data_IF_101077631450
#
_entry.id   IF_101077631450
#
_cell.length_a   1.000
_cell.length_b   1.000
_cell.length_c   1.000
_cell.angle_alpha   90.00
_cell.angle_beta   90.00
_cell.angle_gamma   90.00
#
_symmetry.space_group_name_H-M   'P 1'
#
loop_
_entity.id
_entity.type
_entity.pdbx_description
1 polymer ?
#
# COMPACT_ATOMS: atom_id res chain seq x y z
N UNK A 1 10.77 -3.16 36.12
CA UNK A 1 10.84 -3.14 34.59
C UNK A 1 9.86 -3.60 33.99
N UNK A 2 8.89 -4.02 34.50
CA UNK A 2 7.38 -4.32 33.81
C UNK A 2 6.80 -3.38 32.92
N UNK A 3 6.69 -2.17 34.45
CA UNK A 3 6.02 -1.02 33.46
C UNK A 3 6.52 0.06 32.67
N UNK A 4 8.24 0.10 32.53
CA UNK A 4 8.80 0.33 31.41
C UNK A 4 8.66 -0.40 30.45
N UNK A 5 7.96 -1.95 29.97
CA UNK A 5 7.88 -2.68 28.79
C UNK A 5 6.28 -1.92 28.67
N UNK A 6 5.60 -1.78 29.53
CA UNK A 6 3.95 -2.15 29.18
C UNK A 6 3.81 -0.56 28.47
N UNK A 7 4.89 0.35 28.99
CA UNK A 7 4.87 1.62 28.37
C UNK A 7 5.38 2.20 27.56
N UNK A 8 6.13 1.50 26.59
CA UNK A 8 6.73 1.22 25.35
C UNK A 8 6.28 1.71 24.84
N UNK A 9 6.89 2.67 23.72
CA UNK A 9 6.25 2.89 22.21
C UNK A 9 6.99 2.59 21.16
N UNK A 10 6.79 1.76 20.64
CA UNK A 10 7.17 1.18 19.50
C UNK A 10 6.96 1.98 18.24
N UNK A 11 8.08 2.51 17.36
CA UNK A 11 7.42 3.21 15.83
C UNK A 11 7.38 2.61 14.98
N UNK A 12 5.94 2.67 14.36
CA UNK A 12 5.75 2.10 13.54
C UNK A 12 6.69 1.35 12.55
N UNK A 13 7.36 2.01 12.01
CA UNK A 13 8.68 1.40 10.86
C UNK A 13 9.24 0.49 11.38
N UNK A 14 9.77 0.40 12.77
CA UNK A 14 10.40 -0.68 13.39
C UNK A 14 9.36 -2.30 13.48
N UNK A 15 7.98 -1.42 14.12
CA UNK A 15 7.07 -2.88 13.81
C UNK A 15 6.79 -3.17 12.80
N UNK A 16 6.89 -2.74 11.90
CA UNK A 16 6.42 -3.13 10.39
C UNK A 16 7.36 -4.11 9.85
N UNK A 17 8.84 -3.51 10.27
CA UNK A 17 10.17 -4.42 9.78
C UNK A 17 9.83 -5.96 10.31
N UNK A 18 10.11 -5.86 11.81
CA UNK A 18 9.70 -7.12 12.72
C UNK A 18 8.61 -8.08 11.78
N UNK A 19 7.51 -7.42 11.45
CA UNK A 19 6.48 -8.45 11.17
C UNK A 19 6.88 -8.57 9.66
N UNK A 20 7.44 -8.10 8.52
CA UNK A 20 7.49 -8.51 7.38
C UNK A 20 8.71 -9.28 7.46
N UNK A 21 9.63 -9.44 8.03
CA UNK A 21 10.95 -10.16 8.34
C UNK A 21 10.44 -12.03 9.25
N UNK A 22 8.92 -11.70 9.58
CA UNK A 22 8.68 -12.80 10.19
C UNK A 22 7.73 -13.51 9.33
N UNK A 23 6.94 -12.42 8.09
CA UNK A 23 5.99 -12.93 7.00
C UNK A 23 6.93 -13.83 5.91
N UNK A 24 8.15 -13.12 5.57
CA UNK A 24 9.30 -13.72 5.08
C UNK A 24 10.00 -14.63 4.94
N UNK A 25 10.41 -15.62 6.41
CA UNK A 25 10.56 -16.40 6.95
C UNK A 25 9.34 -17.06 7.37
N UNK A 26 8.23 -16.98 7.18
CA UNK A 26 7.19 -18.28 7.62
C UNK A 26 6.09 -17.59 7.29
N UNK A 27 5.93 -17.73 5.73
CA UNK A 27 5.13 -16.99 4.38
C UNK A 27 3.40 -18.02 5.36
N UNK A 28 2.37 -17.37 4.98
CA UNK A 28 0.86 -17.46 5.80
C UNK A 28 0.58 -18.87 4.62
N UNK A 29 -0.10 -19.58 5.38
CA UNK A 29 -0.76 -21.06 3.79
C UNK A 29 -1.46 -19.86 3.35
N UNK A 30 -1.95 -20.53 1.99
CA UNK A 30 -3.57 -19.80 0.89
C UNK A 30 -4.46 -20.49 2.07
N UNK A 31 -5.49 -19.72 2.22
CA UNK A 31 -6.57 -20.15 2.37
C UNK A 31 -7.81 -19.55 1.62
N UNK A 32 -8.48 -20.49 1.16
CA UNK A 32 -9.94 -20.17 0.51
C UNK A 32 -9.69 -19.63 -0.81
N UNK A 33 -8.79 -19.62 -1.45
CA UNK A 33 -8.27 -19.26 -2.87
C UNK A 33 -7.74 -17.87 -2.51
N UNK A 34 -7.53 -17.34 -1.70
CA UNK A 34 -6.90 -15.65 -1.21
C UNK A 34 -5.32 -15.69 -0.44
N UNK A 35 -4.69 -14.91 -0.74
CA UNK A 35 -3.44 -15.29 -0.42
C UNK A 35 -3.47 -14.11 0.88
N UNK A 36 -3.51 -14.80 2.43
CA UNK A 36 -3.14 -13.73 2.89
C UNK A 36 -2.32 -12.84 3.30
N UNK A 37 -2.57 -11.25 3.83
CA UNK A 37 -2.01 -10.20 2.75
C UNK A 37 -1.88 -9.07 4.33
N UNK A 38 -0.81 -8.78 5.10
CA UNK A 38 -0.54 -7.87 5.94
C UNK A 38 -0.21 -6.52 5.21
N UNK A 39 -1.20 -5.26 5.40
CA UNK A 39 -0.89 -4.32 4.86
C UNK A 39 0.18 -3.39 5.63
N UNK A 40 -0.26 -2.99 7.08
CA UNK A 40 1.08 -2.35 7.49
C UNK A 40 -0.15 -2.77 9.30
N UNK A 41 0.55 -2.52 10.38
CA UNK A 41 0.58 -2.56 11.38
C UNK A 41 0.92 -1.57 12.36
N UNK A 42 -0.03 -1.05 13.75
CA UNK A 42 0.64 0.13 14.40
C UNK A 42 0.44 -0.22 15.60
N UNK A 43 0.56 0.58 16.86
CA UNK A 43 0.42 0.16 18.61
C UNK A 43 -0.78 1.06 18.58
N UNK A 44 -1.81 0.79 18.46
CA UNK A 44 -3.26 1.61 19.17
C UNK A 44 -2.68 2.09 20.75
N UNK A 45 -2.72 1.60 21.63
CA UNK A 45 -2.04 1.35 22.65
C UNK A 45 -1.05 1.08 23.50
N UNK A 46 -0.83 1.48 25.26
CA UNK A 46 0.22 1.63 26.09
C UNK A 46 -0.05 0.98 26.96
N UNK A 47 -0.03 0.30 27.71
CA UNK A 47 -0.39 -0.63 29.35
C UNK A 47 -1.79 -0.88 29.27
N UNK A 48 -2.29 -2.41 28.20
CA UNK A 48 -1.28 -2.85 27.62
C UNK A 48 -0.96 -2.32 26.09
N UNK A 49 0.10 -3.00 26.00
CA UNK A 49 0.58 -2.48 24.76
C UNK A 49 -0.72 -3.67 23.33
N UNK A 50 -0.91 -3.01 22.61
CA UNK A 50 -1.80 -3.21 21.80
C UNK A 50 -1.78 -2.69 20.21
N UNK A 51 -1.71 -3.98 19.63
CA UNK A 51 -0.82 -3.86 18.32
C UNK A 51 -1.89 -4.15 17.67
N UNK A 52 -1.90 -3.21 16.57
CA UNK A 52 -3.62 -3.81 15.47
C UNK A 52 -2.67 -3.57 14.18
N UNK A 53 -3.32 -5.33 13.25
CA UNK A 53 -2.33 -5.39 12.14
C UNK A 53 -3.53 -5.17 11.16
N UNK A 54 -3.29 -4.54 10.09
CA UNK A 54 -4.38 -4.21 9.31
C UNK A 54 -4.20 -5.28 7.74
N UNK A 55 -5.18 -5.86 7.39
CA UNK A 55 -5.13 -6.92 6.73
C UNK A 55 -6.18 -7.17 5.54
N UNK A 56 -6.10 -8.17 4.33
CA UNK A 56 -6.89 -8.20 3.08
C UNK A 56 -8.52 -8.73 3.96
N UNK A 57 -8.11 -9.66 4.85
CA UNK A 57 -8.98 -10.55 5.33
C UNK A 57 -9.00 -11.02 6.68
N UNK A 58 -9.47 -11.03 7.99
CA UNK A 58 -9.24 -11.70 9.45
C UNK A 58 -9.51 -13.12 9.04
N UNK A 59 -10.53 -13.05 8.41
CA UNK A 59 -10.90 -15.19 8.55
C UNK A 59 -9.78 -15.68 7.52
N UNK A 60 -8.58 -15.09 7.18
CA UNK A 60 -7.42 -15.52 6.30
C UNK A 60 -6.42 -15.94 7.56
N UNK A 61 -6.54 -15.42 8.29
CA UNK A 61 -5.24 -15.92 9.70
C UNK A 61 -5.72 -16.51 10.68
N UNK A 62 -5.05 -17.93 10.66
CA UNK A 62 -5.86 -18.95 11.76
C UNK A 62 -4.64 -18.42 13.01
N UNK A 63 -5.61 -18.82 14.21
CA UNK A 63 -4.71 -18.38 15.27
C UNK A 63 -3.43 -19.03 16.00
N UNK A 64 -2.94 -20.49 15.15
CA UNK A 64 -1.73 -20.87 15.67
C UNK A 64 -0.53 -19.47 14.80
N UNK A 65 -1.18 -19.37 13.63
CA UNK A 65 -0.36 -18.17 12.74
C UNK A 65 -0.10 -16.63 13.72
N UNK A 66 -1.05 -16.55 14.34
CA UNK A 66 -1.14 -14.96 15.15
C UNK A 66 -0.57 -15.17 16.31
N UNK A 67 -0.29 -16.65 17.08
CA UNK A 67 0.24 -16.80 18.24
C UNK A 67 2.01 -16.78 17.30
N UNK A 68 2.35 -17.36 16.25
CA UNK A 68 3.82 -16.62 15.95
C UNK A 68 4.06 -15.56 15.37
N UNK A 69 3.16 -14.94 14.87
CA UNK A 69 3.51 -13.55 14.64
C UNK A 69 3.89 -12.65 16.13
N UNK A 70 2.60 -12.71 17.24
CA UNK A 70 3.21 -12.51 18.41
C UNK A 70 4.21 -13.18 18.98
N UNK A 71 4.78 -14.37 19.02
CA UNK A 71 5.97 -14.77 19.30
C UNK A 71 6.86 -13.91 18.71
N UNK A 72 7.02 -13.54 17.42
CA UNK A 72 7.87 -12.56 16.49
C UNK A 72 7.69 -11.36 17.21
N UNK A 73 6.97 -10.81 17.45
CA UNK A 73 6.86 -9.48 18.08
C UNK A 73 7.65 -9.53 19.26
N UNK A 74 7.50 -10.27 20.30
CA UNK A 74 7.54 -10.79 21.81
C UNK A 74 9.49 -10.84 21.58
N UNK A 75 10.08 -11.77 20.07
CA UNK A 75 11.16 -11.68 20.59
C UNK A 75 12.39 -10.33 19.87
N UNK A 76 11.72 -9.62 19.62
CA UNK A 76 12.36 -8.90 18.67
C UNK A 76 12.40 -7.40 19.02
N UNK A 77 11.02 -7.43 19.94
CA UNK A 77 10.80 -6.12 20.75
C UNK A 77 10.91 -6.03 22.11
N UNK A 78 10.88 -5.13 22.90
CA UNK A 78 11.10 -4.60 24.47
C UNK A 78 9.59 -5.46 24.60
N UNK A 79 9.04 -6.55 24.58
CA UNK A 79 7.83 -6.60 25.46
C UNK A 79 7.77 -8.04 26.13
N UNK A 80 8.69 -9.04 26.08
CA UNK A 80 8.96 -9.82 26.70
C UNK A 80 8.25 -10.45 27.60
N UNK A 81 8.24 -9.65 28.80
CA UNK A 81 7.80 -10.04 30.07
C UNK A 81 5.95 -9.37 29.68
N UNK A 82 5.70 -8.68 29.05
CA UNK A 82 4.07 -8.29 28.97
C UNK A 82 2.91 -8.94 28.09
N UNK A 83 2.01 -9.11 28.64
CA UNK A 83 0.73 -9.45 28.53
C UNK A 83 0.61 -8.53 26.76
N UNK A 84 0.48 -9.00 25.38
CA UNK A 84 0.76 -8.40 23.95
C UNK A 84 -1.07 -8.71 23.41
N UNK A 85 -1.79 -7.25 23.34
CA UNK A 85 -3.03 -7.74 22.97
C UNK A 85 -3.22 -7.29 20.92
N UNK A 86 -3.35 -8.45 20.37
CA UNK A 86 -2.90 -8.44 18.95
C UNK A 86 -4.60 -8.40 18.34
N UNK A 87 -4.91 -7.36 17.90
CA UNK A 87 -5.99 -6.76 17.31
C UNK A 87 -5.48 -7.00 15.39
N UNK A 88 -6.72 -7.69 15.49
CA UNK A 88 -6.80 -8.07 13.47
C UNK A 88 -7.87 -7.14 12.93
N UNK A 89 -7.23 -6.48 11.88
CA UNK A 89 -8.33 -5.35 10.85
C UNK A 89 -8.49 -5.62 9.73
N UNK A 90 -9.69 -6.41 8.98
CA UNK A 90 -9.74 -6.66 8.13
C UNK A 90 -10.19 -5.69 6.93
N UNK A 91 -10.03 -5.54 5.99
CA UNK A 91 -10.83 -4.31 4.73
C UNK A 91 -11.80 -5.06 4.84
N UNK A 92 -13.26 -4.15 5.29
CA UNK A 92 -14.22 -4.65 5.05
C UNK A 92 -14.59 -4.74 3.37
N UNK A 93 -15.06 -6.14 3.19
CA UNK A 93 -15.49 -6.89 2.21
C UNK A 93 -16.35 -5.58 1.33
N UNK A 94 -17.13 -5.42 2.20
CA UNK A 94 -18.32 -5.01 1.70
C UNK A 94 -18.36 -4.07 0.30
N UNK A 95 -17.12 -2.93 0.42
CA UNK A 95 -16.41 -1.92 -0.24
C UNK A 95 -15.86 -2.32 -1.83
N UNK A 96 -15.15 -3.73 -1.64
CA UNK A 96 -14.63 -4.07 -2.79
C UNK A 96 -15.43 -5.01 -4.09
N UNK A 97 -16.78 -5.67 -3.63
CA UNK A 97 -17.85 -6.05 -4.38
C UNK A 97 -18.46 -4.78 -5.35
N UNK A 98 -18.27 -3.64 -4.70
CA UNK A 98 -18.72 -2.20 -5.42
C UNK A 98 -17.81 -2.17 -6.58
N UNK A 99 -16.51 -1.87 -6.18
CA UNK A 99 -15.87 -1.34 -7.38
C UNK A 99 -15.40 -2.70 -8.82
N UNK A 100 -15.50 -4.06 -8.33
CA UNK A 100 -15.19 -4.98 -9.30
C UNK A 100 -16.72 -5.03 -10.27
N UNK A 101 -17.80 -4.46 -9.49
CA UNK A 101 -19.09 -4.39 -10.40
C UNK A 101 -18.85 -3.28 -11.60
N UNK A 102 -18.70 -2.05 -10.75
CA UNK A 102 -18.48 -0.66 -11.51
C UNK A 102 -17.75 -0.79 -12.79
N UNK A 103 -16.19 -1.27 -12.47
CA UNK A 103 -15.35 -1.62 -13.33
C UNK A 103 -15.90 -2.86 -14.60
N UNK A 104 -16.40 -3.88 -14.27
CA UNK A 104 -17.19 -4.48 -15.27
C UNK A 104 -17.96 -3.94 -16.18
N UNK A 105 -19.12 -2.98 -15.46
CA UNK A 105 -20.08 -2.33 -16.08
C UNK A 105 -19.88 -1.52 -17.08
N UNK A 106 -18.46 -0.87 -17.02
CA UNK A 106 -17.55 0.39 -17.62
C UNK A 106 -17.11 -0.10 -19.04
N UNK A 107 -16.66 -1.28 -18.49
CA UNK A 107 -16.04 -2.05 -19.83
C UNK A 107 -16.75 -2.55 -20.69
N UNK A 108 -18.26 -3.16 -20.12
CA UNK A 108 -19.31 -3.70 -20.98
C UNK A 108 -20.13 -2.66 -21.73
N UNK A 109 -20.14 -1.49 -21.12
CA UNK A 109 -20.60 -0.18 -21.75
C UNK A 109 -19.71 0.72 -23.45
N UNK A 110 -18.58 -0.36 -23.47
CA UNK A 110 -17.81 0.62 -24.64
C UNK A 110 -18.15 -0.48 -25.68
N UNK A 111 -18.47 -1.80 -25.32
CA UNK A 111 -18.75 -2.73 -26.01
C UNK A 111 -19.78 -2.54 -27.04
N UNK A 112 -20.71 -1.67 -27.38
CA UNK A 112 -22.16 -1.81 -28.01
C UNK A 112 -22.00 -0.01 -28.36
N UNK A 113 -21.43 0.31 -29.60
CA UNK A 113 -21.38 0.70 -30.84
C UNK A 113 -21.40 0.12 -31.96
N UNK A 114 -22.17 0.57 -33.08
CA UNK A 114 -21.53 -0.44 -34.24
C UNK A 114 -21.13 0.44 -35.26
N UNK A 115 -20.44 -0.03 -36.06
CA UNK A 115 -19.32 0.61 -37.00
C UNK A 115 -20.26 1.23 -38.48
N UNK A 116 -20.12 2.41 -38.43
CA UNK A 116 -20.76 3.00 -39.57
C UNK A 116 -19.63 3.64 -39.97
N UNK A 117 -19.58 3.30 -41.73
CA UNK A 117 -18.74 3.54 -42.44
C UNK A 117 -18.65 4.69 -43.17
N UNK A 118 -17.85 5.62 -43.75
CA UNK A 118 -17.50 6.82 -43.37
C UNK A 118 -17.24 6.96 -45.03
N UNK A 119 -18.53 8.15 -45.23
CA UNK A 119 -18.47 8.81 -46.61
C UNK A 119 -17.06 9.82 -46.87
N UNK A 120 -16.38 9.05 -47.97
CA UNK A 120 -15.65 9.86 -48.98
C UNK A 120 -16.08 11.13 -49.34
N UNK A 121 -15.53 12.40 -48.74
CA UNK A 121 -15.57 13.50 -50.24
C UNK A 121 -14.32 14.65 -49.67
N UNK A 122 -13.44 14.37 -51.21
CA UNK A 122 -12.61 15.52 -51.58
C UNK A 122 -13.43 17.09 -51.71
N UNK A 123 -12.86 17.89 -51.15
CA UNK A 123 -12.96 19.13 -52.10
C UNK A 123 -11.37 20.14 -51.27
N UNK A 124 -10.57 20.27 -52.62
CA UNK A 124 -9.56 21.64 -52.28
C UNK A 124 -8.98 22.42 -51.25
N UNK A 125 -7.65 22.20 -51.56
CA UNK A 125 -6.31 23.02 -50.81
C UNK A 125 -6.47 24.57 -50.97
N UNK A 126 -5.62 25.19 -51.47
CA UNK A 126 -4.45 25.44 -50.00
C UNK A 126 -4.50 26.75 -49.86
N UNK A 127 -3.19 27.26 -49.09
CA UNK A 127 -2.25 27.68 -47.88
C UNK A 127 -1.74 29.28 -47.20
N UNK A 128 -1.28 29.47 -46.37
CA UNK A 128 -0.10 30.41 -46.17
C UNK A 128 0.24 30.58 -44.28
N UNK A 129 1.38 30.50 -44.39
CA UNK A 129 2.63 31.31 -43.33
C UNK A 129 2.44 30.30 -42.44
N UNK A 130 4.22 29.80 -42.30
CA UNK A 130 5.33 30.63 -41.92
C UNK A 130 5.47 31.00 -40.38
N UNK A 131 5.97 30.43 -39.38
CA UNK A 131 7.74 30.28 -39.29
C UNK A 131 8.06 29.11 -37.99
N UNK A 132 9.05 28.68 -38.27
CA UNK A 132 9.74 27.66 -36.97
C UNK A 132 10.30 28.08 -35.66
N UNK A 133 10.03 27.32 -34.26
CA UNK A 133 10.34 28.17 -33.51
C UNK A 133 11.98 27.48 -32.35
N UNK A 134 12.80 27.78 -32.27
CA UNK A 134 14.15 27.57 -31.86
C UNK A 134 14.18 27.00 -30.62
N UNK A 135 14.84 26.06 -30.54
CA UNK A 135 15.73 24.80 -29.80
C UNK A 135 15.55 25.21 -28.28
N UNK A 136 15.61 24.57 -27.35
CA UNK A 136 16.06 24.98 -25.81
C UNK A 136 17.79 24.99 -25.53
N UNK A 137 17.97 25.91 -25.29
CA UNK A 137 19.56 25.47 -24.50
C UNK A 137 19.36 25.09 -22.91
N UNK A 138 20.40 24.23 -22.93
CA UNK A 138 20.20 23.69 -21.45
C UNK A 138 20.90 24.56 -20.27
N UNK A 139 20.07 24.88 -19.03
CA UNK A 139 21.09 25.39 -17.76
C UNK A 139 22.32 25.09 -17.34
N UNK A 140 22.63 26.71 -16.98
CA UNK A 140 24.19 26.38 -16.78
C UNK A 140 24.24 26.05 -15.33
N UNK A 141 25.44 24.99 -15.08
CA UNK A 141 25.65 24.37 -13.60
C UNK A 141 26.14 25.77 -12.37
N UNK A 142 25.91 25.34 -11.22
CA UNK A 142 26.47 26.64 -10.14
C UNK A 142 27.38 26.14 -9.52
N UNK A 143 28.93 27.68 -9.61
CA UNK A 143 29.60 27.19 -9.21
C UNK A 143 29.91 28.04 -8.00
N UNK A 144 30.38 27.04 -6.68
CA UNK A 144 30.40 27.99 -5.22
C UNK A 144 31.23 28.93 -4.83
N UNK A 145 31.42 30.17 -4.37
CA UNK A 145 32.20 31.09 -3.59
C UNK A 145 31.47 32.69 -3.64
N UNK A 146 31.64 33.31 -2.49
CA UNK A 146 32.70 33.50 -1.79
C UNK A 146 31.63 34.70 -0.79
N UNK A 147 32.25 34.45 0.48
CA UNK A 147 31.78 35.85 1.74
C UNK A 147 32.65 36.36 1.95
N UNK A 148 33.32 37.33 1.30
CA UNK A 148 34.23 38.08 1.73
C UNK A 148 33.71 39.45 2.38
N UNK A 149 34.31 39.87 3.62
CA UNK A 149 34.25 40.72 4.39
C UNK A 149 33.55 40.56 5.91
#
# INVERSE_FOLDING_TARGET
NLHKQASHRVTTPELNRVIQDALARNPPPMRRGKNPRVYFATQASTNPPTLVLFCNGKSLFDPPYLRYIEKAIRDNLSFADVAINLVIQGKNQKGVAKKEAVEAEEAEATRVHPRHRAPRKESSEPPKGSKPAAGRKPKPRQTPETWDL
#
